data_IF_298671611708
#
_entry.id   IF_298671611708
#
_cell.length_a   1.000
_cell.length_b   1.000
_cell.length_c   1.000
_cell.angle_alpha   90.00
_cell.angle_beta   90.00
_cell.angle_gamma   90.00
#
_symmetry.space_group_name_H-M   'P 1'
#
loop_
_entity.id
_entity.type
_entity.pdbx_description
1 polymer ?
#
# COMPACT_ATOMS: atom_id res chain seq x y z
N UNK A 1 59.37 17.50 -34.65
CA UNK A 1 58.55 17.25 -33.35
C UNK A 1 57.51 17.55 -32.73
N UNK A 2 57.07 18.85 -33.26
CA UNK A 2 56.20 19.79 -32.87
C UNK A 2 54.22 19.28 -32.96
N UNK A 3 54.27 18.91 -34.56
CA UNK A 3 52.89 18.75 -34.90
C UNK A 3 52.70 17.36 -34.59
N UNK A 4 53.58 16.34 -33.93
CA UNK A 4 53.07 14.87 -33.00
C UNK A 4 52.76 15.05 -32.13
N UNK A 5 53.21 16.00 -31.61
CA UNK A 5 52.88 16.28 -30.01
C UNK A 5 51.76 17.18 -29.30
N UNK A 6 51.37 17.83 -30.51
CA UNK A 6 49.50 18.55 -30.48
C UNK A 6 48.88 17.82 -30.79
N UNK A 7 49.24 16.77 -32.03
CA UNK A 7 47.91 15.65 -32.58
C UNK A 7 47.41 14.58 -30.86
N UNK A 8 48.59 14.53 -30.21
CA UNK A 8 48.30 13.40 -29.12
C UNK A 8 47.40 14.33 -28.09
N UNK A 9 48.08 15.64 -27.57
CA UNK A 9 47.13 16.72 -26.81
C UNK A 9 45.72 16.34 -27.16
N UNK A 10 45.69 16.60 -28.32
CA UNK A 10 44.13 16.40 -29.29
C UNK A 10 43.66 15.36 -28.80
N UNK A 11 43.92 14.32 -29.40
CA UNK A 11 43.09 13.05 -29.05
C UNK A 11 42.97 13.06 -27.46
N UNK A 12 43.92 12.88 -26.57
CA UNK A 12 43.73 12.79 -25.04
C UNK A 12 42.75 13.78 -24.42
N UNK A 13 42.25 15.04 -25.07
CA UNK A 13 41.85 15.90 -25.02
C UNK A 13 39.87 15.46 -25.44
N UNK A 14 40.03 14.87 -26.47
CA UNK A 14 38.72 14.41 -27.06
C UNK A 14 38.35 13.20 -26.08
N UNK A 15 38.92 12.20 -26.04
CA UNK A 15 39.02 11.02 -25.39
C UNK A 15 38.36 11.26 -23.88
N UNK A 16 38.76 12.41 -23.18
CA UNK A 16 38.56 12.71 -22.02
C UNK A 16 37.35 13.13 -21.53
N UNK A 17 36.77 13.85 -22.32
CA UNK A 17 35.70 14.88 -22.77
C UNK A 17 34.32 13.69 -23.16
N UNK A 18 35.00 12.66 -24.10
CA UNK A 18 34.05 11.79 -24.15
C UNK A 18 34.09 10.52 -23.37
N UNK A 19 35.04 10.33 -22.05
CA UNK A 19 34.48 9.41 -20.91
C UNK A 19 34.09 10.33 -20.42
N UNK A 20 34.48 11.38 -19.92
CA UNK A 20 33.60 12.14 -19.14
C UNK A 20 32.11 12.73 -19.39
N UNK A 21 31.81 12.62 -20.50
CA UNK A 21 30.50 12.91 -21.31
C UNK A 21 29.71 11.26 -21.30
N UNK A 22 30.41 10.22 -21.38
CA UNK A 22 29.94 9.13 -20.82
C UNK A 22 29.85 8.44 -19.24
N UNK A 23 30.57 8.74 -18.49
CA UNK A 23 30.41 8.83 -17.05
C UNK A 23 29.08 9.75 -16.35
N UNK A 24 28.95 10.77 -17.09
CA UNK A 24 27.51 12.12 -16.46
C UNK A 24 26.36 11.25 -17.04
N UNK A 25 26.63 10.41 -18.33
CA UNK A 25 25.22 9.46 -19.07
C UNK A 25 25.21 8.40 -18.08
N UNK A 26 25.83 7.74 -17.22
CA UNK A 26 25.38 6.63 -16.62
C UNK A 26 25.14 6.64 -15.33
N UNK A 27 25.14 8.05 -15.08
CA UNK A 27 24.67 8.30 -13.34
C UNK A 27 22.72 9.43 -13.28
N UNK A 28 22.34 8.85 -14.83
CA UNK A 28 20.85 9.66 -14.62
C UNK A 28 20.36 8.44 -13.61
N UNK A 29 19.45 8.79 -12.35
CA UNK A 29 18.71 7.53 -11.76
C UNK A 29 17.59 7.15 -12.97
N UNK A 30 17.59 6.22 -13.03
CA UNK A 30 16.18 5.85 -13.55
C UNK A 30 14.97 6.90 -13.57
N UNK A 31 14.82 7.94 -14.49
CA UNK A 31 13.61 8.41 -13.89
C UNK A 31 12.13 7.92 -13.94
N UNK A 32 11.32 8.05 -12.56
CA UNK A 32 10.11 7.66 -12.45
C UNK A 32 9.02 8.30 -13.43
N UNK A 33 8.28 7.75 -13.90
CA UNK A 33 7.18 8.29 -15.04
C UNK A 33 5.94 8.98 -13.83
N UNK A 34 5.70 7.91 -12.86
CA UNK A 34 4.73 8.00 -11.69
C UNK A 34 5.38 7.86 -10.63
N UNK A 35 4.79 8.71 -9.65
CA UNK A 35 5.02 8.58 -8.32
C UNK A 35 3.63 8.06 -7.65
N UNK A 36 3.65 7.23 -6.36
CA UNK A 36 2.70 6.41 -5.82
C UNK A 36 2.29 6.69 -4.31
N UNK A 37 1.10 7.17 -4.17
CA UNK A 37 1.25 7.01 -2.43
C UNK A 37 1.30 6.27 -1.47
N UNK A 38 1.42 4.62 -2.01
CA UNK A 38 1.22 3.50 -1.57
C UNK A 38 1.45 2.75 -2.26
N UNK A 39 1.90 1.35 -2.25
CA UNK A 39 2.61 0.22 -2.72
C UNK A 39 1.37 -0.06 -3.22
N UNK A 40 -0.16 -0.18 -2.56
CA UNK A 40 -1.10 -0.60 -3.68
C UNK A 40 -1.53 0.01 -4.66
N UNK A 41 -1.15 1.07 -4.91
CA UNK A 41 -1.73 2.50 -5.97
C UNK A 41 -0.43 1.89 -6.93
N UNK A 42 0.65 1.80 -6.55
CA UNK A 42 2.09 1.60 -7.98
C UNK A 42 1.29 0.19 -7.92
N UNK A 43 1.02 -0.96 -7.44
CA UNK A 43 0.66 -2.30 -7.88
C UNK A 43 -0.23 -2.02 -9.44
N UNK A 44 -1.40 -1.15 -8.85
CA UNK A 44 -2.61 -0.96 -9.72
C UNK A 44 -2.14 -0.19 -11.19
N UNK A 45 -1.06 0.41 -10.76
CA UNK A 45 -0.35 1.22 -11.91
C UNK A 45 0.40 0.44 -12.99
N UNK A 46 1.50 -0.66 -11.96
CA UNK A 46 1.97 -1.69 -12.77
C UNK A 46 1.11 -2.48 -13.49
N UNK A 47 -0.07 -3.22 -13.35
CA UNK A 47 -0.86 -3.74 -13.83
C UNK A 47 -1.73 -3.09 -15.17
N UNK A 48 -1.87 -1.89 -14.92
CA UNK A 48 -2.63 -1.31 -15.94
C UNK A 48 -1.99 -0.58 -17.04
N UNK A 49 -0.50 -0.33 -16.86
CA UNK A 49 0.43 0.12 -17.33
C UNK A 49 1.38 -0.62 -18.18
N UNK A 50 1.04 -2.13 -17.94
CA UNK A 50 1.27 -3.29 -18.07
C UNK A 50 2.99 -2.83 -18.68
N UNK A 51 3.73 -2.24 -18.06
CA UNK A 51 5.21 -2.33 -17.81
C UNK A 51 5.37 -0.37 -19.14
N UNK A 52 4.79 -0.20 -18.85
CA UNK A 52 5.02 0.96 -20.25
C UNK A 52 5.05 2.23 -19.05
N UNK A 53 5.02 2.36 -18.04
CA UNK A 53 5.18 4.00 -16.89
C UNK A 53 6.44 2.60 -15.80
N UNK A 54 7.62 3.69 -15.61
CA UNK A 54 8.08 3.29 -14.39
C UNK A 54 7.44 3.96 -12.94
N UNK A 55 6.95 3.19 -12.22
CA UNK A 55 6.14 3.40 -10.71
C UNK A 55 7.43 3.26 -9.59
N UNK A 56 7.35 4.35 -8.92
CA UNK A 56 8.08 3.83 -7.51
C UNK A 56 6.81 4.60 -6.26
N UNK A 57 7.18 4.09 -4.84
CA UNK A 57 6.37 4.38 -4.32
C UNK A 57 6.63 5.74 -3.04
N UNK A 58 6.36 6.39 -2.28
CA UNK A 58 6.60 7.51 -1.93
C UNK A 58 6.45 6.97 -0.36
N UNK A 59 5.74 6.08 0.19
CA UNK A 59 5.11 5.61 1.81
C UNK A 59 5.58 4.00 1.79
N UNK A 60 6.50 3.49 2.54
CA UNK A 60 6.45 1.62 2.41
C UNK A 60 5.59 1.33 3.13
N UNK A 61 5.29 0.17 2.83
CA UNK A 61 3.85 -0.69 2.82
C UNK A 61 3.94 -0.94 4.51
N UNK A 62 5.28 -1.39 4.81
CA UNK A 62 4.86 -1.55 5.85
C UNK A 62 5.30 -0.10 7.55
N UNK A 63 5.18 1.38 6.62
CA UNK A 63 4.73 2.29 7.39
C UNK A 63 3.54 2.58 7.73
N UNK A 64 3.26 3.61 8.62
CA UNK A 64 2.19 4.65 9.11
C UNK A 64 2.35 5.61 7.99
N UNK A 65 1.41 5.55 7.39
CA UNK A 65 1.57 6.84 6.03
C UNK A 65 1.59 7.86 6.63
N UNK A 66 0.57 8.06 7.68
CA UNK A 66 0.43 9.95 8.08
C UNK A 66 2.08 10.32 9.01
N UNK A 67 2.60 8.60 9.46
CA UNK A 67 4.13 9.27 10.51
C UNK A 67 5.26 9.26 9.49
N UNK A 68 5.07 8.75 8.30
CA UNK A 68 6.17 8.38 7.68
C UNK A 68 7.37 10.02 7.07
N UNK A 69 8.74 9.82 7.72
CA UNK A 69 9.15 10.51 7.13
C UNK A 69 9.88 10.26 6.00
N UNK A 70 9.71 11.61 4.99
CA UNK A 70 9.74 11.42 3.46
C UNK A 70 11.37 11.59 3.36
N UNK A 71 11.75 10.74 2.53
CA UNK A 71 13.57 11.00 2.21
C UNK A 71 13.83 11.54 1.27
N UNK A 72 15.19 12.14 1.26
CA UNK A 72 15.58 13.04 0.01
C UNK A 72 15.67 12.66 -1.14
N UNK A 73 15.99 11.22 -1.24
CA UNK A 73 15.95 10.42 -2.60
C UNK A 73 14.30 10.15 -3.02
N UNK A 74 13.46 9.98 -2.11
CA UNK A 74 11.71 10.05 -2.43
C UNK A 74 11.30 11.54 -2.98
N UNK A 75 11.73 12.71 -2.60
CA UNK A 75 11.47 14.10 -2.50
C UNK A 75 12.24 14.10 -4.07
N UNK A 76 13.40 13.96 -4.54
CA UNK A 76 14.15 13.76 -5.94
C UNK A 76 13.31 13.77 -6.95
N UNK A 77 12.82 11.56 -6.92
CA UNK A 77 12.10 11.05 -7.33
C UNK A 77 10.26 11.70 -8.10
N UNK A 78 10.11 12.45 -6.53
CA UNK A 78 8.87 13.44 -7.55
C UNK A 78 8.73 14.52 -7.84
N UNK A 79 10.28 15.02 -7.39
CA UNK A 79 10.67 16.17 -8.44
C UNK A 79 10.84 15.64 -9.90
N UNK A 80 11.24 14.94 -10.32
CA UNK A 80 11.77 13.80 -11.48
C UNK A 80 10.17 13.36 -12.21
N UNK A 81 9.04 13.21 -11.53
CA UNK A 81 8.12 12.25 -11.65
C UNK A 81 6.64 13.47 -12.73
N UNK A 82 5.91 12.93 -13.82
CA UNK A 82 5.05 13.80 -14.48
C UNK A 82 3.90 13.45 -13.77
N UNK A 83 3.37 12.87 -12.25
CA UNK A 83 2.25 12.52 -11.64
C UNK A 83 3.04 11.97 -10.58
N UNK A 84 1.83 11.90 -9.61
CA UNK A 84 1.87 11.31 -8.46
C UNK A 84 0.19 10.83 -8.22
N UNK A 85 0.18 10.04 -7.53
CA UNK A 85 -1.23 8.92 -7.04
C UNK A 85 -1.23 8.77 -5.72
N UNK A 86 -2.59 9.28 -5.07
CA UNK A 86 -2.71 9.52 -3.68
C UNK A 86 -4.21 8.80 -3.75
N UNK A 87 -4.08 8.84 -2.07
CA UNK A 87 -5.33 8.31 -2.03
C UNK A 87 -6.33 9.76 -1.20
N UNK A 88 -7.47 9.31 -1.23
CA UNK A 88 -7.72 10.32 -0.58
C UNK A 88 -7.80 11.03 1.05
N UNK A 89 -7.53 10.13 1.60
CA UNK A 89 -7.00 10.54 3.14
C UNK A 89 -5.71 11.08 3.36
N UNK A 90 -4.60 10.48 1.86
CA UNK A 90 -3.34 10.94 2.11
C UNK A 90 -3.10 12.75 1.78
N UNK A 91 -4.37 13.24 1.27
CA UNK A 91 -4.39 14.92 0.50
C UNK A 91 -3.94 16.14 2.43
N UNK A 92 -4.62 15.49 3.10
CA UNK A 92 -4.15 16.23 4.28
C UNK A 92 -2.96 15.94 5.37
N UNK A 93 -2.43 14.94 5.06
CA UNK A 93 -1.30 14.31 5.83
C UNK A 93 0.02 15.18 5.21
N UNK A 94 0.69 15.86 6.74
CA UNK A 94 1.96 17.16 6.25
C UNK A 94 2.69 16.67 5.69
N UNK A 95 3.43 15.11 6.28
CA UNK A 95 4.30 14.49 5.33
C UNK A 95 4.22 14.24 3.88
N UNK A 96 2.94 14.03 3.31
CA UNK A 96 2.98 14.37 1.85
C UNK A 96 2.69 15.74 1.37
N UNK A 97 2.02 16.47 1.97
CA UNK A 97 2.04 17.86 1.68
C UNK A 97 3.23 18.47 1.47
N UNK A 98 3.98 18.49 2.24
CA UNK A 98 5.28 18.95 2.16
C UNK A 98 6.46 17.99 1.28
N UNK A 99 6.04 16.91 0.85
CA UNK A 99 7.01 16.44 -0.19
C UNK A 99 6.89 16.76 -1.61
N UNK A 100 5.24 17.15 -1.71
CA UNK A 100 4.74 17.89 -2.96
C UNK A 100 5.43 19.15 -3.22
N UNK A 101 5.60 19.90 -1.89
CA UNK A 101 6.00 21.37 -1.62
C UNK A 101 7.74 21.11 -2.00
N UNK A 102 8.12 20.29 -1.36
CA UNK A 102 9.48 20.49 -1.47
C UNK A 102 10.50 19.57 -2.60
N UNK A 103 9.56 19.26 -3.62
CA UNK A 103 9.96 18.69 -4.80
C UNK A 103 9.55 19.66 -5.95
N UNK A 104 8.84 20.81 -5.31
CA UNK A 104 9.02 21.71 -6.40
C UNK A 104 8.86 21.85 -7.62
N UNK A 105 8.21 21.01 -8.18
CA UNK A 105 7.64 20.32 -9.73
C UNK A 105 6.03 20.67 -9.91
N UNK A 106 6.63 22.35 -10.94
CA UNK A 106 5.46 23.03 -11.16
C UNK A 106 4.78 22.60 -12.25
N UNK A 107 5.37 21.00 -12.96
CA UNK A 107 4.37 20.22 -13.39
C UNK A 107 3.89 19.10 -13.27
N UNK A 108 4.18 18.63 -11.79
CA UNK A 108 3.21 17.47 -11.41
C UNK A 108 1.86 17.62 -11.37
N UNK A 109 1.22 16.23 -11.65
CA UNK A 109 0.14 16.46 -11.60
C UNK A 109 -0.34 15.48 -10.57
N UNK A 110 -1.06 15.89 -9.58
CA UNK A 110 -1.53 15.21 -8.38
C UNK A 110 -2.76 14.83 -9.02
N UNK A 111 -3.30 13.02 -8.60
CA UNK A 111 -4.01 12.88 -8.88
C UNK A 111 -4.70 12.23 -7.57
N UNK A 112 -5.93 12.35 -7.15
CA UNK A 112 -6.25 12.00 -6.07
C UNK A 112 -7.39 10.64 -6.28
N UNK A 113 -7.34 9.90 -6.21
CA UNK A 113 -8.03 8.36 -5.89
C UNK A 113 -9.12 8.74 -5.07
N UNK A 114 -10.46 9.19 -5.44
CA UNK A 114 -11.41 8.91 -4.55
C UNK A 114 -12.40 7.68 -4.66
N UNK A 115 -12.10 6.46 -3.75
CA UNK A 115 -12.39 5.13 -3.64
C UNK A 115 -12.50 4.80 -2.30
N UNK A 116 -13.93 4.79 -1.73
CA UNK A 116 -14.05 5.04 -0.53
C UNK A 116 -14.08 3.53 -0.01
N UNK A 117 -13.83 2.91 1.28
CA UNK A 117 -13.76 1.41 1.58
C UNK A 117 -12.32 1.35 1.38
N UNK A 118 -11.93 0.01 2.51
CA UNK A 118 -10.66 -1.04 2.71
C UNK A 118 -10.67 -1.60 0.78
N UNK A 119 -9.45 -1.38 0.28
CA UNK A 119 -8.81 -1.87 -0.95
C UNK A 119 -8.19 -2.76 -0.73
N UNK A 120 -8.47 -3.93 0.47
CA UNK A 120 -7.95 -4.97 0.12
C UNK A 120 -9.78 -6.25 -0.19
N UNK A 121 -10.74 -5.04 -0.23
CA UNK A 121 -12.08 -5.72 -0.68
C UNK A 121 -12.08 -5.46 -1.72
N UNK A 122 -12.00 -6.56 -2.65
CA UNK A 122 -12.38 -7.25 -4.11
C UNK A 122 -13.11 -6.11 -4.89
N UNK A 123 -14.00 -5.71 -4.70
CA UNK A 123 -15.06 -4.57 -5.42
C UNK A 123 -14.32 -3.43 -5.22
N UNK A 124 -13.72 -3.19 -3.90
CA UNK A 124 -12.96 -1.19 -3.71
C UNK A 124 -11.53 -1.81 -4.91
N UNK A 125 -11.20 -2.65 -4.70
CA UNK A 125 -10.09 -2.66 -5.48
C UNK A 125 -10.46 -2.38 -7.25
N UNK A 126 -11.27 -3.11 -7.54
CA UNK A 126 -11.81 -3.32 -8.99
C UNK A 126 -12.34 -1.58 -9.21
N UNK A 127 -12.68 -0.82 -8.30
CA UNK A 127 -13.14 0.84 -8.69
C UNK A 127 -11.70 1.19 -8.74
N UNK A 128 -10.97 0.96 -7.66
CA UNK A 128 -9.53 1.67 -7.95
C UNK A 128 -8.43 1.18 -8.50
N UNK A 129 -8.99 -0.02 -9.58
CA UNK A 129 -8.22 -0.27 -10.58
C UNK A 129 -8.57 0.65 -11.95
N UNK A 130 -10.20 0.66 -11.88
CA UNK A 130 -11.32 1.85 -13.20
C UNK A 130 -10.62 2.91 -12.73
N UNK A 131 -10.47 3.47 -11.97
CA UNK A 131 -10.04 5.03 -11.48
C UNK A 131 -8.92 5.33 -11.76
N UNK A 132 -7.44 4.60 -11.90
CA UNK A 132 -6.28 4.53 -11.82
C UNK A 132 -6.40 4.72 -13.62
N UNK A 133 -6.84 3.48 -14.09
CA UNK A 133 -6.65 3.64 -15.84
C UNK A 133 -7.67 4.72 -16.15
N UNK A 134 -8.64 5.76 -15.89
CA UNK A 134 -8.97 7.05 -16.43
C UNK A 134 -8.08 7.27 -16.13
N UNK A 135 -7.34 7.92 -14.95
CA UNK A 135 -6.35 8.89 -14.73
C UNK A 135 -5.04 8.84 -15.37
N UNK A 136 -4.42 7.56 -15.61
CA UNK A 136 -3.65 7.69 -16.56
C UNK A 136 -3.67 7.47 -17.97
N UNK A 137 -5.36 7.43 -18.61
CA UNK A 137 -5.73 7.73 -20.02
C UNK A 137 -5.73 9.28 -19.86
N UNK A 138 -5.99 9.71 -18.86
CA UNK A 138 -6.08 11.44 -19.26
C UNK A 138 -4.61 12.07 -18.93
N UNK A 139 -3.52 11.74 -18.54
CA UNK A 139 -2.35 11.92 -18.55
C UNK A 139 -1.20 11.33 -19.88
N UNK A 140 -1.71 10.18 -20.40
CA UNK A 140 -1.16 9.18 -21.77
C UNK A 140 -2.45 8.97 -22.68
N UNK A 141 -3.17 10.35 -23.37
CA UNK A 141 -4.34 9.97 -24.01
C UNK A 141 -4.32 8.90 -25.11
N UNK A 142 -2.41 8.64 -25.55
CA UNK A 142 -1.99 7.79 -26.76
C UNK A 142 -2.31 6.29 -26.49
N UNK A 143 -2.25 6.00 -24.61
CA UNK A 143 -2.54 4.64 -24.22
C UNK A 143 -3.70 4.31 -23.72
N UNK A 144 -4.60 5.48 -24.08
CA UNK A 144 -5.53 5.63 -22.99
C UNK A 144 -6.68 4.00 -23.16
N UNK A 145 -6.72 3.29 -24.77
CA UNK A 145 -7.54 2.51 -24.53
C UNK A 145 -6.92 1.26 -24.29
N UNK A 146 -5.62 1.14 -24.33
CA UNK A 146 -4.92 0.06 -23.54
C UNK A 146 -4.90 0.18 -22.39
N UNK A 147 -4.66 1.24 -21.61
CA UNK A 147 -4.95 0.98 -20.02
C UNK A 147 -6.50 0.46 -19.53
N UNK A 148 -7.49 1.08 -20.28
CA UNK A 148 -8.91 0.87 -20.07
C UNK A 148 -9.23 -0.74 -20.45
N UNK A 149 -8.17 -1.75 -21.69
CA UNK A 149 -8.50 -3.16 -21.59
C UNK A 149 -8.05 -3.50 -20.51
N UNK A 150 -6.73 -3.10 -19.99
CA UNK A 150 -5.98 -4.10 -18.99
C UNK A 150 -6.63 -3.97 -18.19
N UNK A 151 -7.68 -2.41 -17.47
CA UNK A 151 -8.24 -2.56 -16.16
C UNK A 151 -9.34 -3.17 -16.32
N UNK A 152 -9.95 -3.68 -17.31
CA UNK A 152 -10.95 -4.52 -17.46
C UNK A 152 -10.88 -5.45 -17.41
N UNK A 153 -9.74 -6.61 -17.67
CA UNK A 153 -9.68 -7.60 -17.89
C UNK A 153 -9.08 -7.81 -15.98
N UNK A 154 -7.81 -6.95 -15.46
CA UNK A 154 -7.79 -6.50 -14.03
C UNK A 154 -8.52 -7.25 -13.06
N UNK A 155 -9.64 -6.25 -13.39
CA UNK A 155 -10.64 -5.70 -12.74
C UNK A 155 -11.51 -7.42 -12.57
N UNK A 156 -11.74 -8.19 -13.73
CA UNK A 156 -13.11 -9.46 -13.46
C UNK A 156 -11.70 -10.49 -12.78
N UNK A 157 -10.42 -10.06 -13.09
CA UNK A 157 -9.09 -11.52 -12.31
C UNK A 157 -9.76 -11.21 -10.55
N UNK A 158 -9.56 -9.60 -10.30
CA UNK A 158 -9.64 -9.64 -9.16
C UNK A 158 -11.09 -9.43 -8.27
N UNK A 159 -12.31 -9.46 -9.28
CA UNK A 159 -13.64 -10.03 -8.52
C UNK A 159 -13.47 -11.69 -8.92
N UNK A 160 -12.92 -12.23 -9.44
CA UNK A 160 -12.93 -13.86 -9.54
C UNK A 160 -12.70 -14.22 -8.34
N UNK A 161 -11.15 -13.96 -8.19
CA UNK A 161 -10.12 -14.08 -6.89
C UNK A 161 -11.03 -13.97 -5.69
N UNK A 162 -11.35 -12.66 -5.48
CA UNK A 162 -12.36 -12.53 -4.20
C UNK A 162 -13.18 -13.70 -3.67
N UNK A 163 -13.96 -13.97 -5.01
CA UNK A 163 -15.35 -15.38 -4.68
C UNK A 163 -14.02 -16.24 -4.52
N UNK A 164 -12.80 -16.99 -5.13
CA UNK A 164 -12.48 -18.31 -4.09
C UNK A 164 -11.64 -17.57 -2.80
N UNK A 165 -11.69 -16.32 -2.91
CA UNK A 165 -11.42 -16.30 -1.04
C UNK A 165 -12.28 -16.38 0.19
N UNK A 166 -13.45 -15.83 -0.46
CA UNK A 166 -14.61 -15.91 0.03
C UNK A 166 -14.86 -17.33 0.50
N UNK A 167 -15.22 -18.32 -0.34
CA UNK A 167 -14.73 -19.72 0.02
C UNK A 167 -13.99 -20.59 1.21
N UNK A 168 -13.21 -19.95 0.99
CA UNK A 168 -12.16 -20.55 1.88
C UNK A 168 -12.12 -19.85 3.10
N UNK A 169 -13.11 -18.63 3.71
CA UNK A 169 -13.18 -17.89 4.58
C UNK A 169 -15.08 -18.87 5.26
N UNK A 170 -15.45 -18.82 4.08
CA UNK A 170 -16.69 -20.15 4.61
C UNK A 170 -16.22 -21.09 5.15
N UNK A 171 -15.58 -22.18 4.73
CA UNK A 171 -14.61 -23.13 4.91
C UNK A 171 -13.98 -23.08 6.49
N UNK A 172 -13.63 -21.91 6.50
CA UNK A 172 -12.60 -21.59 7.92
C UNK A 172 -14.17 -21.33 9.09
N UNK A 173 -15.13 -21.14 8.34
CA UNK A 173 -16.15 -21.12 9.33
C UNK A 173 -16.13 -19.53 9.87
N UNK A 174 -16.00 -18.59 9.77
CA UNK A 174 -15.80 -17.44 10.00
C UNK A 174 -17.05 -16.49 10.33
N UNK A 175 -18.03 -17.23 9.62
CA UNK A 175 -19.23 -16.29 9.65
C UNK A 175 -19.84 -16.10 10.65
N UNK A 176 -20.49 -14.70 11.55
CA UNK A 176 -20.83 -14.66 12.59
C UNK A 176 -19.67 -15.20 13.91
N UNK A 177 -17.66 -15.17 13.90
CA UNK A 177 -17.45 -15.23 14.58
C UNK A 177 -17.01 -13.70 14.96
N UNK A 178 -17.06 -13.32 16.84
CA UNK A 178 -17.20 -12.07 16.84
C UNK A 178 -15.55 -11.94 17.00
N UNK A 179 -15.50 -10.51 16.59
CA UNK A 179 -13.87 -9.69 16.84
C UNK A 179 -14.22 -8.57 17.14
N UNK A 180 -13.28 -7.60 17.86
CA UNK A 180 -12.61 -6.39 17.61
C UNK A 180 -11.65 -6.02 16.64
N UNK A 181 -11.60 -5.10 15.96
CA UNK A 181 -10.58 -4.55 15.34
C UNK A 181 -10.03 -2.88 15.09
N UNK A 182 -8.90 -2.92 14.70
CA UNK A 182 -8.48 -1.59 14.08
C UNK A 182 -9.75 -1.25 13.03
N UNK A 183 -9.66 0.37 13.23
CA UNK A 183 -10.93 0.65 12.41
C UNK A 183 -10.66 0.67 10.55
N UNK A 184 -9.06 1.12 10.78
CA UNK A 184 -8.77 0.74 8.96
C UNK A 184 -8.96 -0.63 8.38
N UNK A 185 -9.63 -1.98 9.17
CA UNK A 185 -9.07 -2.81 9.01
C UNK A 185 -10.92 -3.54 8.61
N UNK A 186 -11.58 -2.65 9.63
CA UNK A 186 -13.08 -2.60 9.85
C UNK A 186 -14.35 -3.41 8.50
N UNK A 187 -13.74 -2.59 6.92
CA UNK A 187 -13.79 -2.83 5.70
C UNK A 187 -13.73 -4.17 5.17
N UNK A 188 -12.47 -4.71 5.36
CA UNK A 188 -12.06 -6.28 4.89
C UNK A 188 -12.24 -7.22 5.77
N UNK A 189 -12.51 -6.89 7.24
CA UNK A 189 -12.77 -7.81 8.35
C UNK A 189 -14.53 -8.15 8.13
N UNK A 190 -15.23 -7.33 7.73
CA UNK A 190 -16.61 -6.66 7.71
C UNK A 190 -17.11 -7.90 6.57
N UNK A 191 -16.47 -7.32 5.07
CA UNK A 191 -16.04 -8.32 4.01
C UNK A 191 -16.17 -9.94 4.24
N UNK A 192 -14.94 -10.35 4.97
CA UNK A 192 -14.52 -11.71 5.39
C UNK A 192 -15.42 -12.49 6.00
N UNK A 193 -16.47 -11.76 6.89
CA UNK A 193 -18.28 -12.57 7.52
C UNK A 193 -17.61 -12.35 8.77
N UNK A 194 -16.41 -11.57 9.65
CA UNK A 194 -16.46 -11.93 10.96
C UNK A 194 -17.90 -10.86 11.54
N UNK A 195 -17.98 -10.64 12.75
CA UNK A 195 -18.80 -10.09 13.18
C UNK A 195 -18.38 -8.85 14.34
N UNK A 196 -18.29 -7.85 13.78
CA UNK A 196 -17.09 -6.48 14.59
C UNK A 196 -18.31 -5.94 15.60
N UNK A 197 -17.38 -6.44 16.92
CA UNK A 197 -18.22 -6.29 17.98
C UNK A 197 -17.70 -4.64 18.27
N UNK A 198 -16.55 -3.89 18.00
CA UNK A 198 -16.23 -2.75 18.08
C UNK A 198 -14.96 -2.70 17.36
N UNK A 199 -14.80 -1.17 16.99
CA UNK A 199 -13.52 -0.98 16.05
C UNK A 199 -12.49 0.00 17.03
N UNK A 200 -11.47 0.14 16.74
CA UNK A 200 -10.29 1.15 18.00
C UNK A 200 -9.65 1.54 16.49
N UNK A 201 -9.15 3.16 17.47
CA UNK A 201 -8.13 3.88 16.46
C UNK A 201 -6.74 3.29 16.32
N UNK A 202 -5.99 4.26 16.20
CA UNK A 202 -4.58 4.51 16.36
C UNK A 202 -3.93 4.42 17.82
N UNK A 203 -3.11 3.04 17.99
CA UNK A 203 -3.08 3.29 20.09
C UNK A 203 -2.36 3.93 20.91
N UNK A 204 -2.31 5.05 19.72
CA UNK A 204 -1.43 6.39 20.48
C UNK A 204 -2.40 7.29 20.53
N UNK A 205 -3.25 6.89 20.01
CA UNK A 205 -4.71 8.26 19.99
C UNK A 205 -5.69 7.43 20.98
N UNK A 206 -5.21 6.60 21.89
CA UNK A 206 -6.36 6.18 22.86
C UNK A 206 -5.91 6.38 24.34
N UNK A 207 -7.07 6.65 25.19
CA UNK A 207 -6.57 6.73 26.37
C UNK A 207 -6.52 5.66 27.08
N UNK A 208 -6.42 5.47 28.34
CA UNK A 208 -6.73 4.12 29.14
C UNK A 208 -7.37 3.96 29.87
N UNK A 209 -8.36 4.80 29.34
CA UNK A 209 -10.07 4.27 29.78
C UNK A 209 -10.89 4.03 28.37
N UNK A 210 -10.51 4.05 27.47
CA UNK A 210 -11.25 4.05 26.07
C UNK A 210 -10.51 2.18 26.01
N UNK A 211 -9.18 1.98 26.52
CA UNK A 211 -8.76 0.68 26.29
C UNK A 211 -9.27 -0.66 27.10
N UNK A 212 -9.34 0.17 28.73
CA UNK A 212 -10.59 -0.67 29.27
C UNK A 212 -11.44 -0.74 29.21
N UNK A 213 -12.32 0.37 28.55
CA UNK A 213 -13.68 0.01 27.96
C UNK A 213 -14.04 -0.92 26.80
N UNK A 214 -13.12 -1.38 25.67
CA UNK A 214 -13.17 -2.00 24.73
C UNK A 214 -12.21 -3.46 25.12
N UNK A 215 -11.94 -3.57 26.43
CA UNK A 215 -11.38 -4.76 26.64
C UNK A 215 -13.01 -5.67 27.61
N UNK A 216 -13.51 -4.34 28.34
CA UNK A 216 -14.88 -4.73 29.27
C UNK A 216 -15.91 -5.07 27.82
N UNK A 217 -16.08 -4.70 26.62
CA UNK A 217 -16.71 -4.91 25.63
C UNK A 217 -16.53 -6.08 25.18
N UNK A 218 -15.11 -6.13 24.59
CA UNK A 218 -14.94 -7.40 24.31
C UNK A 218 -15.03 -8.91 25.02
N UNK A 219 -15.02 -8.38 26.37
CA UNK A 219 -15.23 -9.92 27.32
C UNK A 219 -16.45 -10.09 27.17
N UNK A 220 -17.55 -8.95 28.12
CA UNK A 220 -18.75 -9.38 27.97
C UNK A 220 -19.46 -10.00 26.27
N UNK A 221 -18.94 -9.40 25.34
CA UNK A 221 -19.21 -10.21 24.10
C UNK A 221 -18.75 -11.86 23.40
N UNK A 222 -17.64 -12.11 24.18
CA UNK A 222 -17.01 -13.04 24.08
C UNK A 222 -16.67 -13.01 22.52
N UNK A 223 -15.36 -12.25 22.48
CA UNK A 223 -14.53 -12.13 21.40
C UNK A 223 -13.65 -12.98 21.23
N UNK A 224 -13.46 -13.65 19.86
CA UNK A 224 -12.10 -14.65 19.71
C UNK A 224 -11.13 -13.91 19.13
N UNK A 225 -11.07 -12.56 18.25
CA UNK A 225 -10.04 -12.14 17.65
C UNK A 225 -9.80 -10.64 17.99
N UNK A 226 -8.27 -10.27 18.29
CA UNK A 226 -8.52 -8.98 18.32
C UNK A 226 -7.77 -8.48 17.37
N UNK A 227 -7.82 -8.08 15.84
CA UNK A 227 -7.75 -7.63 14.91
C UNK A 227 -6.91 -6.35 14.46
N UNK A 228 -5.47 -6.53 14.57
CA UNK A 228 -4.81 -4.83 14.16
C UNK A 228 -4.43 -4.73 12.98
N UNK A 229 -4.30 -3.47 13.08
CA UNK A 229 -3.42 -3.38 11.22
C UNK A 229 -1.73 -2.57 11.49
N UNK A 230 -1.46 -2.95 10.38
CA UNK A 230 -0.15 -3.23 10.63
C UNK A 230 0.73 -1.61 9.85
N UNK A 231 -0.37 -1.47 9.61
CA UNK A 231 -0.06 0.53 9.52
C UNK A 231 -0.90 1.28 10.08
N UNK A 232 -1.05 0.85 11.40
CA UNK A 232 -1.63 1.94 12.68
C UNK A 232 -0.30 2.61 13.48
N UNK A 233 0.88 2.28 13.20
CA UNK A 233 2.23 2.67 14.40
C UNK A 233 2.11 1.45 14.91
N UNK A 234 1.87 1.65 16.20
CA UNK A 234 2.05 0.08 16.77
C UNK A 234 0.93 -1.29 16.98
N UNK A 235 1.57 -1.82 16.87
CA UNK A 235 0.72 -3.32 16.76
C UNK A 235 1.09 -4.07 18.06
N UNK A 236 1.16 -3.83 19.53
CA UNK A 236 1.48 -4.19 20.88
C UNK A 236 0.17 -4.03 21.64
N UNK A 237 -0.97 -3.53 20.98
CA UNK A 237 -2.17 -3.18 21.55
C UNK A 237 -3.06 -4.23 21.37
N UNK A 238 -3.17 -5.38 20.48
CA UNK A 238 -3.95 -6.45 20.36
C UNK A 238 -3.04 -7.20 21.54
N UNK A 239 -1.61 -7.70 21.68
CA UNK A 239 -1.23 -8.34 22.18
C UNK A 239 -1.47 -7.92 23.99
N UNK A 240 -1.33 -6.49 24.25
CA UNK A 240 -1.26 -6.25 25.44
C UNK A 240 -2.86 -6.42 25.58
N UNK A 241 -4.25 -6.37 25.25
CA UNK A 241 -5.69 -6.76 25.39
C UNK A 241 -5.52 -8.68 25.44
N UNK A 242 -4.65 -9.14 24.71
CA UNK A 242 -4.81 -10.69 25.02
C UNK A 242 -4.36 -11.06 26.27
N UNK A 243 -3.89 -10.46 26.97
CA UNK A 243 -3.68 -10.93 28.13
C UNK A 243 -5.15 -10.47 29.14
N UNK A 244 -5.79 -9.78 28.96
CA UNK A 244 -7.21 -9.48 30.21
C UNK A 244 -8.40 -10.13 28.84
N UNK A 245 -8.32 -10.56 27.53
CA UNK A 245 -9.24 -11.05 27.19
C UNK A 245 -9.32 -12.64 26.82
N UNK A 246 -9.60 -13.36 26.60
CA UNK A 246 -9.70 -14.30 26.27
C UNK A 246 -9.95 -14.65 24.46
N UNK A 247 -9.30 -14.05 24.00
CA UNK A 247 -9.01 -13.87 22.50
C UNK A 247 -7.37 -13.82 21.97
N UNK A 248 -7.75 -14.52 20.37
CA UNK A 248 -5.86 -14.53 20.00
C UNK A 248 -5.98 -13.10 19.16
N UNK A 249 -4.75 -12.24 19.59
CA UNK A 249 -4.47 -11.14 18.64
C UNK A 249 -3.69 -11.20 17.46
N UNK A 250 -4.02 -10.87 16.50
CA UNK A 250 -3.15 -10.98 14.91
C UNK A 250 -3.44 -9.39 14.28
N UNK A 251 -2.36 -9.56 13.69
CA UNK A 251 -2.31 -8.16 12.94
C UNK A 251 -2.00 -8.73 11.17
N UNK A 252 -2.86 -7.74 10.52
CA UNK A 252 -2.90 -7.99 9.48
C UNK A 252 -2.35 -6.69 8.61
N UNK A 253 -2.37 -6.90 7.38
CA UNK A 253 -1.95 -5.77 6.57
C UNK A 253 -2.94 -5.11 5.64
N UNK A 254 -3.00 -3.99 5.36
CA UNK A 254 -3.86 -2.94 4.26
C UNK A 254 -3.01 -3.03 2.48
N UNK A 255 -1.96 -3.36 2.46
CA UNK A 255 -0.71 -2.59 1.47
C UNK A 255 -0.36 -3.88 1.21
N UNK A 256 0.21 -4.43 -0.07
CA UNK A 256 0.85 -5.41 -0.79
C UNK A 256 2.52 -4.61 -0.43
N UNK A 257 3.36 -5.74 0.06
CA UNK A 257 4.32 -5.99 0.12
C UNK A 257 4.66 -5.33 2.16
N UNK A 258 3.77 -4.87 2.72
CA UNK A 258 3.51 -4.85 4.34
C UNK A 258 3.80 -5.95 5.05
N UNK A 259 3.63 -7.24 4.81
CA UNK A 259 3.88 -8.78 5.66
C UNK A 259 5.23 -9.14 4.68
N UNK A 260 5.66 -10.28 5.01
CA UNK A 260 6.94 -10.71 4.01
C UNK A 260 6.33 -11.89 3.17
N UNK A 261 6.64 -11.78 1.57
CA UNK A 261 6.17 -12.34 0.70
C UNK A 261 4.83 -11.94 -0.02
N UNK A 262 4.51 -10.39 0.38
CA UNK A 262 3.28 -9.77 0.14
C UNK A 262 3.01 -8.82 -1.37
N UNK A 263 3.79 -9.00 -2.62
CA UNK A 263 4.22 -8.14 -3.19
C UNK A 263 3.07 -7.62 -3.72
N UNK A 264 2.26 -8.50 -3.96
CA UNK A 264 0.77 -7.92 -4.61
C UNK A 264 -0.16 -8.36 -4.47
N UNK A 265 -1.57 -7.74 -4.93
CA UNK A 265 -2.55 -7.81 -4.22
C UNK A 265 -3.42 -9.28 -3.49
N UNK A 266 -3.07 -9.84 -4.74
CA UNK A 266 -3.27 -11.64 -4.26
C UNK A 266 -2.55 -12.26 -3.06
N UNK A 267 -1.47 -12.34 -2.90
CA UNK A 267 -0.81 -12.89 -1.80
C UNK A 267 -0.99 -12.25 -0.65
N UNK A 268 -1.58 -10.46 -0.82
CA UNK A 268 -1.46 -9.76 0.58
C UNK A 268 -3.00 -10.35 1.12
N UNK A 269 -3.76 -10.23 0.20
CA UNK A 269 -5.21 -10.83 0.47
C UNK A 269 -4.87 -12.30 1.54
N UNK A 270 -4.28 -13.29 0.81
CA UNK A 270 -4.06 -14.41 1.04
C UNK A 270 -3.81 -14.46 2.26
N UNK A 271 -2.29 -13.63 2.61
CA UNK A 271 -1.49 -13.81 3.73
C UNK A 271 -2.52 -13.77 5.13
N UNK A 272 -3.66 -12.17 4.88
CA UNK A 272 -4.33 -11.64 6.00
C UNK A 272 -5.31 -13.03 5.94
N UNK A 273 -5.77 -13.64 5.37
CA UNK A 273 -6.77 -14.32 5.39
C UNK A 273 -5.88 -15.79 6.05
N UNK A 274 -4.82 -16.33 5.68
CA UNK A 274 -4.51 -17.34 6.31
C UNK A 274 -3.96 -16.58 7.85
N UNK A 275 -3.53 -15.50 7.95
CA UNK A 275 -3.45 -15.36 9.40
C UNK A 275 -4.71 -15.14 10.32
N UNK A 276 -5.53 -14.86 9.73
CA UNK A 276 -7.03 -14.88 10.49
C UNK A 276 -7.42 -16.13 10.69
N UNK A 277 -7.73 -17.31 9.71
CA UNK A 277 -7.64 -18.23 9.96
C UNK A 277 -6.94 -19.31 10.95
N UNK A 278 -5.42 -19.09 10.57
CA UNK A 278 -4.47 -19.36 11.71
C UNK A 278 -4.86 -18.77 13.43
N UNK A 279 -5.60 -17.73 13.22
CA UNK A 279 -5.52 -17.57 15.24
C UNK A 279 -6.40 -18.09 15.40
N UNK A 280 -8.08 -18.28 14.31
CA UNK A 280 -9.07 -18.73 14.44
C UNK A 280 -8.80 -20.02 14.93
N UNK A 281 -8.10 -20.91 14.48
CA UNK A 281 -7.94 -22.14 14.98
C UNK A 281 -6.75 -22.48 16.43
N UNK A 282 -6.03 -21.17 16.74
CA UNK A 282 -5.26 -21.23 17.80
C UNK A 282 -6.73 -21.11 19.22
N UNK A 283 -7.62 -20.32 18.50
CA UNK A 283 -8.48 -19.56 19.39
C UNK A 283 -9.43 -20.87 20.34
N UNK A 284 -9.73 -21.89 18.77
CA UNK A 284 -10.53 -22.79 19.23
C UNK A 284 -10.35 -23.91 19.79
N UNK A 285 -9.21 -23.86 19.54
CA UNK A 285 -7.89 -25.09 20.48
C UNK A 285 -7.86 -24.82 22.19
N UNK A 286 -7.76 -23.32 22.55
CA UNK A 286 -7.56 -22.82 23.47
C UNK A 286 -9.24 -22.78 24.63
N UNK A 287 -10.43 -22.75 23.75
CA UNK A 287 -11.47 -22.95 24.41
C UNK A 287 -12.02 -24.70 24.54
N UNK A 288 -10.86 -25.91 23.88
CA UNK A 288 -12.17 -26.65 23.69
C UNK A 288 -11.08 -27.67 24.68
#
# INVERSE_FOLDING_TARGET
MRRKTLIGVLMAAVVGALVTLLVLTQHAPPSVDIMAGSSLIANIIGDVAGGKLRTDTLIPPGTCPGHYDVKPSEIEALANSRAFFIHSFQQSYENVTGAIEAANNPGLIVKVLNVTGNWMVPAVQAEGVSKIAQALGEIYPENAVYYQGNATERAQVILAYGEGVKDRLQQGSVDGVKVICAEMQAGFVGWAGFDIVATFGRPEDLTPAQVANLINEAQEAGVALIIDNLQSGSTTLGASMEQDIDAVAVTISNFPGGLQNTETWEKAIDKNVDLLLEALNEWEEQDG
#
